data_IF_658317174910
#
_entry.id   IF_658317174910
#
_cell.length_a   1.000
_cell.length_b   1.000
_cell.length_c   1.000
_cell.angle_alpha   90.00
_cell.angle_beta   90.00
_cell.angle_gamma   90.00
#
_symmetry.space_group_name_H-M   'P 1'
#
loop_
_entity.id
_entity.type
_entity.pdbx_description
1 polymer ?
#
# COMPACT_ATOMS: atom_id res chain seq x y z
N UNK A 1 -7.30 30.71 74.38
CA UNK A 1 -7.82 30.40 72.95
C UNK A 1 -7.90 28.55 73.20
N UNK A 2 -9.25 28.05 73.05
CA UNK A 2 -9.33 26.75 72.99
C UNK A 2 -8.54 26.15 72.40
N UNK A 3 -7.70 25.26 72.82
CA UNK A 3 -6.95 24.17 72.28
C UNK A 3 -7.91 23.05 71.56
N UNK A 4 -7.93 23.80 70.00
CA UNK A 4 -8.64 22.63 69.08
C UNK A 4 -7.70 20.98 69.33
N UNK A 5 -7.97 20.31 69.64
CA UNK A 5 -7.64 18.81 69.46
C UNK A 5 -6.68 18.51 67.89
N UNK A 6 -5.25 18.54 68.19
CA UNK A 6 -4.18 18.55 66.70
C UNK A 6 -4.57 17.88 66.02
N UNK A 7 -5.68 16.16 66.99
CA UNK A 7 -5.88 14.80 65.94
C UNK A 7 -6.53 15.40 64.76
N UNK A 8 -7.12 16.40 64.77
CA UNK A 8 -8.28 16.63 63.93
C UNK A 8 -7.58 17.48 62.87
N UNK A 9 -6.56 18.38 62.91
CA UNK A 9 -5.82 18.88 61.62
C UNK A 9 -4.42 18.20 61.34
N UNK A 10 -4.39 16.94 61.03
CA UNK A 10 -3.61 15.94 60.75
C UNK A 10 -4.14 15.49 59.41
N UNK A 11 -5.55 15.01 59.60
CA UNK A 11 -6.32 14.91 58.40
C UNK A 11 -6.43 15.05 57.28
N UNK A 12 -6.80 16.51 57.56
CA UNK A 12 -7.77 17.21 56.35
C UNK A 12 -6.43 17.49 55.09
N UNK A 13 -5.43 17.58 55.44
CA UNK A 13 -4.44 17.72 54.08
C UNK A 13 -3.89 16.56 53.27
N UNK A 14 -3.90 15.52 53.87
CA UNK A 14 -3.79 14.35 53.25
C UNK A 14 -5.79 14.28 52.55
N UNK A 15 -6.48 14.28 52.97
CA UNK A 15 -7.64 14.38 52.19
C UNK A 15 -7.78 15.18 50.98
N UNK A 16 -7.31 16.44 51.28
CA UNK A 16 -7.33 17.43 50.35
C UNK A 16 -6.49 16.94 49.12
N UNK A 17 -5.65 16.58 49.53
CA UNK A 17 -3.87 16.08 48.35
C UNK A 17 -5.04 15.26 47.53
N UNK A 18 -5.23 13.95 48.29
CA UNK A 18 -6.41 13.21 47.39
C UNK A 18 -6.94 13.40 46.44
N UNK A 19 -7.92 14.41 47.11
CA UNK A 19 -9.04 14.72 46.14
C UNK A 19 -8.42 15.59 44.96
N UNK A 20 -7.18 16.57 44.93
CA UNK A 20 -6.94 17.25 43.78
C UNK A 20 -6.10 16.56 42.97
N UNK A 21 -5.25 15.14 43.68
CA UNK A 21 -4.83 14.04 42.57
C UNK A 21 -6.20 13.22 41.89
N UNK A 22 -7.43 13.10 42.57
CA UNK A 22 -8.39 12.35 41.68
C UNK A 22 -9.12 13.36 40.61
N UNK A 23 -8.51 14.71 40.59
CA UNK A 23 -9.29 16.15 40.13
C UNK A 23 -8.29 15.87 38.74
N UNK A 24 -6.98 15.75 38.81
CA UNK A 24 -6.08 15.92 37.78
C UNK A 24 -6.16 14.25 37.10
N UNK A 25 -6.43 13.13 37.29
CA UNK A 25 -6.41 12.08 36.77
C UNK A 25 -7.69 12.17 36.20
N UNK A 26 -8.46 12.96 36.81
CA UNK A 26 -10.18 13.01 35.76
C UNK A 26 -9.69 14.05 34.81
N UNK A 27 -8.59 14.87 34.63
CA UNK A 27 -8.61 15.69 33.68
C UNK A 27 -7.63 15.07 32.69
N UNK A 28 -6.89 13.80 33.04
CA UNK A 28 -5.96 13.21 31.96
C UNK A 28 -7.37 12.04 31.51
N UNK A 29 -7.89 11.69 32.14
CA UNK A 29 -8.95 10.81 31.48
C UNK A 29 -9.61 11.71 30.64
N UNK A 30 -10.23 12.61 30.81
CA UNK A 30 -11.41 13.25 29.75
C UNK A 30 -10.17 13.70 28.77
N UNK A 31 -9.21 14.00 28.96
CA UNK A 31 -8.79 14.77 27.53
C UNK A 31 -8.38 13.46 26.83
N UNK A 32 -7.93 12.08 27.39
CA UNK A 32 -7.81 11.21 26.49
C UNK A 32 -8.78 10.21 25.63
N UNK A 33 -10.23 10.44 26.72
CA UNK A 33 -11.32 9.73 25.76
C UNK A 33 -11.63 11.03 24.73
N UNK A 34 -11.91 12.45 24.95
CA UNK A 34 -11.57 13.24 23.54
C UNK A 34 -10.87 12.58 22.84
N UNK A 35 -9.38 12.79 23.11
CA UNK A 35 -8.33 12.23 21.79
C UNK A 35 -9.28 10.97 21.24
N UNK A 36 -9.71 9.87 21.93
CA UNK A 36 -10.03 8.74 21.49
C UNK A 36 -11.28 8.73 20.34
N UNK A 37 -12.21 9.50 21.17
CA UNK A 37 -13.98 9.99 20.26
C UNK A 37 -13.17 10.59 18.49
N UNK A 38 -11.98 11.37 18.99
CA UNK A 38 -11.78 12.19 17.68
C UNK A 38 -10.68 11.06 16.41
N UNK A 39 -10.23 10.13 17.19
CA UNK A 39 -9.74 8.83 16.54
C UNK A 39 -10.19 8.28 15.55
N UNK A 40 -11.33 8.14 16.27
CA UNK A 40 -12.73 7.35 15.57
C UNK A 40 -13.68 7.75 14.63
N UNK A 41 -13.50 9.10 14.64
CA UNK A 41 -14.35 9.79 13.57
C UNK A 41 -13.76 9.75 12.40
N UNK A 42 -12.92 9.30 11.54
CA UNK A 42 -12.28 9.81 10.39
C UNK A 42 -13.73 9.19 9.61
N UNK A 43 -14.13 9.90 9.07
CA UNK A 43 -15.21 9.63 7.83
C UNK A 43 -14.24 8.71 6.24
N UNK A 44 -14.75 8.07 6.59
CA UNK A 44 -13.92 7.73 4.85
C UNK A 44 -14.42 8.68 3.91
N UNK A 45 -13.50 9.24 3.59
CA UNK A 45 -13.76 10.38 2.07
C UNK A 45 -14.07 9.84 1.14
N UNK A 46 -15.62 9.27 1.01
CA UNK A 46 -16.46 8.76 -0.05
C UNK A 46 -16.83 9.66 -1.21
N UNK A 47 -16.58 10.82 -1.27
CA UNK A 47 -16.18 12.16 -2.09
C UNK A 47 -14.84 11.60 -2.96
N UNK A 48 -13.75 11.06 -2.87
CA UNK A 48 -13.02 10.43 -3.71
C UNK A 48 -12.99 9.14 -4.45
N UNK A 49 -13.94 8.16 -3.61
CA UNK A 49 -14.05 6.68 -4.12
C UNK A 49 -14.92 6.89 -5.06
N UNK A 50 -15.95 7.72 -4.87
CA UNK A 50 -17.17 8.54 -5.71
C UNK A 50 -16.86 8.81 -7.16
N UNK A 51 -15.80 10.08 -7.06
CA UNK A 51 -15.34 10.61 -8.12
C UNK A 51 -14.70 9.42 -8.94
N UNK A 52 -13.32 8.37 -8.35
CA UNK A 52 -12.92 7.26 -8.65
C UNK A 52 -13.97 6.44 -9.60
N UNK A 53 -14.92 6.10 -8.91
CA UNK A 53 -16.16 5.14 -9.40
C UNK A 53 -16.98 5.47 -10.10
N UNK A 54 -17.28 6.95 -10.59
CA UNK A 54 -17.98 7.08 -11.37
C UNK A 54 -17.01 8.14 -12.92
N UNK A 55 -15.33 8.06 -12.76
CA UNK A 55 -14.67 7.89 -13.78
C UNK A 55 -14.37 6.43 -14.38
N UNK A 56 -14.66 5.57 -13.83
CA UNK A 56 -14.31 4.04 -14.53
C UNK A 56 -15.41 4.09 -14.76
N UNK A 57 -17.17 4.40 -14.26
CA UNK A 57 -18.06 4.14 -15.03
C UNK A 57 -18.45 4.76 -16.23
N UNK A 58 -17.92 5.97 -16.41
CA UNK A 58 -17.95 6.60 -17.48
C UNK A 58 -17.43 5.35 -18.73
N UNK A 59 -15.80 5.32 -18.01
CA UNK A 59 -14.98 4.91 -19.12
C UNK A 59 -15.80 3.42 -19.40
N UNK A 60 -15.90 2.22 -18.75
CA UNK A 60 -16.81 1.48 -18.68
C UNK A 60 -18.12 1.84 -19.84
N UNK A 61 -18.78 2.81 -19.86
CA UNK A 61 -20.14 2.98 -20.45
C UNK A 61 -19.99 2.98 -21.90
N UNK A 62 -18.82 3.67 -21.97
CA UNK A 62 -17.89 4.53 -22.91
C UNK A 62 -16.86 2.82 -23.63
N UNK A 63 -17.13 1.90 -22.88
CA UNK A 63 -16.01 0.55 -23.65
C UNK A 63 -15.53 0.52 -24.76
N UNK A 64 -16.56 0.33 -25.76
CA UNK A 64 -16.54 0.59 -27.01
C UNK A 64 -16.13 1.44 -28.11
N UNK A 65 -16.15 2.16 -27.55
CA UNK A 65 -15.93 4.01 -27.64
C UNK A 65 -14.03 3.79 -28.12
N UNK A 66 -13.68 4.73 -29.21
CA UNK A 66 -12.26 4.73 -29.87
C UNK A 66 -11.21 4.92 -28.51
N UNK A 67 -12.13 5.87 -27.37
CA UNK A 67 -11.38 6.52 -26.04
C UNK A 67 -10.67 5.30 -25.35
N UNK A 68 -11.39 3.96 -25.19
CA UNK A 68 -10.89 2.61 -24.05
C UNK A 68 -10.64 1.65 -25.11
N UNK A 69 -11.03 1.47 -26.05
CA UNK A 69 -10.77 -0.41 -26.10
C UNK A 69 -9.95 0.26 -27.70
N UNK A 70 -10.49 1.51 -28.65
CA UNK A 70 -10.02 2.21 -29.59
C UNK A 70 -8.33 2.43 -29.04
N UNK A 71 -8.50 3.12 -28.23
CA UNK A 71 -6.52 3.57 -27.52
C UNK A 71 -5.80 2.39 -27.32
N UNK A 72 -6.44 1.42 -26.57
CA UNK A 72 -5.36 0.52 -25.87
C UNK A 72 -5.01 -1.04 -27.64
N UNK A 73 -6.54 -0.82 -28.44
CA UNK A 73 -5.92 -1.54 -30.08
C UNK A 73 -5.32 -1.17 -30.89
N UNK A 74 -4.90 0.52 -30.68
CA UNK A 74 -4.44 1.11 -31.55
C UNK A 74 -3.18 1.01 -30.89
N UNK A 75 -2.76 1.56 -29.52
CA UNK A 75 -1.49 0.85 -29.15
C UNK A 75 -0.98 -0.59 -29.43
N UNK A 76 -1.83 -1.40 -28.89
CA UNK A 76 -1.21 -2.78 -29.73
C UNK A 76 -1.12 -2.59 -31.44
N UNK A 77 -1.58 -2.14 -31.86
CA UNK A 77 -1.47 -1.96 -33.72
C UNK A 77 -0.34 -1.72 -33.79
N UNK A 78 0.00 -0.29 -32.72
CA UNK A 78 1.43 0.10 -33.37
C UNK A 78 2.70 -0.71 -32.59
N UNK A 79 1.82 -1.27 -31.94
CA UNK A 79 3.16 -2.14 -31.71
C UNK A 79 3.65 -3.27 -32.29
N UNK A 80 2.77 -3.72 -33.24
CA UNK A 80 2.42 -4.66 -34.43
C UNK A 80 2.28 -5.96 -33.81
N UNK A 81 0.99 -5.96 -32.17
CA UNK A 81 0.95 -7.15 -31.58
C UNK A 81 -0.32 -7.73 -32.67
N UNK A 82 -0.88 -6.68 -33.54
CA UNK A 82 -1.67 -7.38 -34.70
C UNK A 82 -1.23 -7.76 -36.00
N UNK A 83 -0.75 -8.99 -36.66
CA UNK A 83 -0.43 -8.52 -37.56
C UNK A 83 -1.72 -8.59 -38.55
N UNK A 84 -1.45 -7.55 -39.36
CA UNK A 84 -1.79 -7.46 -40.68
C UNK A 84 -2.20 -8.89 -41.05
N UNK A 85 -4.00 -9.07 -41.48
CA UNK A 85 -4.35 -10.15 -42.07
C UNK A 85 -3.02 -10.90 -42.90
N UNK A 86 -1.93 -11.82 -42.81
CA UNK A 86 -0.56 -12.02 -43.44
C UNK A 86 -1.07 -12.32 -45.22
N UNK A 87 -1.06 -11.16 -45.81
CA UNK A 87 -0.65 -11.61 -46.92
C UNK A 87 0.85 -12.25 -47.29
N UNK A 88 1.03 -13.25 -47.84
CA UNK A 88 2.41 -13.96 -47.66
C UNK A 88 3.61 -13.33 -48.06
N UNK A 89 4.06 -12.45 -46.74
CA UNK A 89 4.77 -11.11 -46.55
C UNK A 89 6.34 -12.05 -47.51
N UNK A 90 7.30 -11.04 -47.33
CA UNK A 90 8.60 -11.69 -47.21
C UNK A 90 9.33 -12.13 -46.22
N UNK A 91 8.87 -12.49 -45.12
CA UNK A 91 8.81 -13.40 -44.20
C UNK A 91 9.07 -14.59 -43.90
N UNK A 92 8.08 -14.98 -44.96
CA UNK A 92 8.42 -16.77 -45.72
C UNK A 92 10.06 -17.03 -46.05
N UNK A 93 10.66 -17.99 -45.03
CA UNK A 93 11.82 -18.78 -45.20
C UNK A 93 11.52 -20.10 -45.52
N UNK A 94 12.40 -21.11 -46.78
CA UNK A 94 12.14 -22.14 -46.60
C UNK A 94 12.75 -22.97 -45.86
N UNK A 95 12.72 -23.73 -45.24
CA UNK A 95 13.53 -24.57 -44.49
C UNK A 95 13.81 -26.67 -45.50
N UNK A 96 14.54 -26.86 -45.60
CA UNK A 96 15.32 -27.92 -46.29
C UNK A 96 15.06 -28.99 -44.85
N UNK A 97 14.06 -29.42 -44.72
CA UNK A 97 13.98 -30.50 -43.51
C UNK A 97 14.17 -31.89 -43.90
N UNK A 98 15.13 -33.05 -44.00
CA UNK A 98 15.46 -33.71 -44.27
C UNK A 98 15.25 -33.61 -45.93
N UNK A 99 14.31 -34.77 -46.46
CA UNK A 99 13.78 -34.64 -47.99
C UNK A 99 12.63 -33.37 -48.38
N UNK A 100 11.96 -32.88 -47.52
CA UNK A 100 11.29 -31.88 -47.77
C UNK A 100 11.07 -30.16 -47.69
N UNK A 101 11.10 -29.28 -48.52
CA UNK A 101 11.03 -28.16 -48.43
C UNK A 101 9.44 -27.72 -47.87
N UNK A 102 9.89 -26.84 -46.69
CA UNK A 102 9.05 -26.09 -45.55
C UNK A 102 8.74 -24.51 -45.49
N UNK A 103 8.17 -24.39 -46.44
CA UNK A 103 7.90 -22.74 -46.08
C UNK A 103 7.35 -22.53 -44.74
N UNK A 104 8.30 -21.76 -43.94
CA UNK A 104 8.04 -21.38 -42.49
C UNK A 104 7.58 -20.00 -42.53
N UNK A 105 6.94 -19.46 -42.52
CA UNK A 105 5.85 -18.04 -42.18
C UNK A 105 6.29 -17.49 -40.94
N UNK A 106 7.84 -16.82 -40.41
CA UNK A 106 7.73 -15.91 -39.93
C UNK A 106 6.67 -14.92 -39.05
N UNK A 107 5.46 -15.28 -38.77
CA UNK A 107 4.87 -14.20 -38.24
C UNK A 107 5.48 -13.49 -37.06
N UNK A 108 5.30 -12.26 -36.49
CA UNK A 108 5.62 -11.76 -35.27
C UNK A 108 4.41 -11.75 -34.99
N UNK A 109 4.33 -12.73 -33.62
CA UNK A 109 3.62 -13.51 -32.77
C UNK A 109 3.86 -12.95 -31.66
N UNK A 110 2.91 -11.87 -31.26
CA UNK A 110 2.40 -11.49 -29.65
C UNK A 110 2.73 -12.11 -28.68
N UNK A 111 3.77 -12.40 -28.21
CA UNK A 111 3.82 -13.30 -26.92
C UNK A 111 4.09 -12.00 -25.44
N UNK A 112 2.83 -11.89 -25.04
CA UNK A 112 2.76 -11.17 -23.39
C UNK A 112 3.23 -12.06 -22.47
N UNK A 113 4.98 -11.22 -22.67
CA UNK A 113 5.28 -11.38 -20.94
C UNK A 113 4.68 -11.09 -19.87
N UNK A 114 4.19 -11.22 -18.98
CA UNK A 114 3.90 -10.59 -17.71
C UNK A 114 5.01 -11.08 -17.16
N UNK A 115 5.87 -9.56 -16.55
CA UNK A 115 7.08 -9.41 -16.12
C UNK A 115 7.50 -10.50 -14.09
N UNK A 116 6.05 -10.83 -13.70
CA UNK A 116 6.38 -11.63 -12.79
C UNK A 116 6.90 -12.91 -12.72
N UNK A 117 7.11 -13.18 -13.24
CA UNK A 117 7.15 -14.71 -13.22
C UNK A 117 8.55 -14.49 -14.62
N UNK A 118 9.78 -14.67 -14.05
CA UNK A 118 11.29 -14.73 -15.20
C UNK A 118 11.00 -15.41 -15.85
N UNK A 119 9.94 -16.96 -16.32
CA UNK A 119 9.78 -17.90 -16.61
C UNK A 119 8.44 -17.63 -17.28
N UNK A 120 8.18 -17.55 -18.60
CA UNK A 120 6.85 -17.10 -19.67
C UNK A 120 6.08 -18.87 -19.52
N UNK A 121 5.12 -18.80 -18.03
CA UNK A 121 4.08 -20.13 -18.25
C UNK A 121 3.49 -20.45 -19.43
N UNK A 122 3.05 -19.62 -20.67
CA UNK A 122 2.76 -19.78 -22.19
C UNK A 122 2.85 -18.60 -23.01
N UNK A 123 3.04 -19.01 -23.93
CA UNK A 123 2.81 -17.76 -24.92
C UNK A 123 1.20 -18.85 -25.48
N UNK A 124 0.13 -17.33 -25.52
CA UNK A 124 -1.13 -17.82 -25.33
C UNK A 124 -0.88 -17.96 -27.07
N UNK A 125 -1.26 -19.24 -27.70
CA UNK A 125 -1.57 -19.47 -28.77
C UNK A 125 -2.29 -18.13 -29.55
N UNK A 126 -1.92 -17.83 -31.14
CA UNK A 126 -2.40 -16.56 -31.49
C UNK A 126 -3.79 -16.70 -31.95
N UNK A 127 -4.39 -17.72 -31.96
CA UNK A 127 -5.96 -18.19 -31.76
C UNK A 127 -6.45 -18.16 -30.64
N UNK A 128 -5.44 -18.64 -29.23
CA UNK A 128 -6.08 -18.21 -27.89
C UNK A 128 -5.65 -16.73 -27.48
N UNK A 129 -5.02 -16.06 -28.45
CA UNK A 129 -5.08 -14.37 -28.37
C UNK A 129 -6.16 -13.88 -29.04
N UNK A 130 -7.11 -14.40 -29.89
CA UNK A 130 -8.39 -13.94 -30.70
C UNK A 130 -9.18 -13.93 -29.45
N UNK A 131 -9.09 -15.30 -28.63
CA UNK A 131 -10.23 -15.22 -27.29
C UNK A 131 -10.12 -14.93 -26.06
N UNK A 132 -8.56 -14.87 -25.73
CA UNK A 132 -7.72 -13.84 -24.85
C UNK A 132 -7.99 -12.49 -24.85
N UNK A 133 -8.18 -11.77 -26.02
CA UNK A 133 -8.30 -10.33 -26.78
C UNK A 133 -10.22 -10.12 -26.56
N UNK A 134 -10.48 -11.72 -26.48
CA UNK A 134 -12.16 -11.19 -26.38
C UNK A 134 -11.99 -11.54 -24.76
N UNK A 135 -11.40 -11.54 -24.14
CA UNK A 135 -10.97 -11.32 -22.56
C UNK A 135 -10.41 -10.07 -21.85
N UNK A 136 -9.59 -10.01 -22.86
CA UNK A 136 -8.79 -8.74 -22.16
C UNK A 136 -9.59 -7.10 -23.15
N UNK A 137 -10.60 -7.28 -24.07
CA UNK A 137 -11.32 -6.62 -24.40
C UNK A 137 -12.65 -6.61 -23.84
N UNK A 138 -12.81 -7.75 -23.07
CA UNK A 138 -14.00 -7.73 -23.07
C UNK A 138 -14.73 -6.56 -21.50
N UNK A 139 -16.02 -6.02 -21.97
CA UNK A 139 -16.55 -4.85 -21.05
C UNK A 139 -16.39 -5.68 -19.46
N UNK A 140 -15.80 -5.26 -18.41
CA UNK A 140 -15.85 -5.44 -16.95
C UNK A 140 -17.36 -5.16 -16.38
N UNK A 141 -18.09 -6.34 -15.99
CA UNK A 141 -18.91 -6.07 -14.91
C UNK A 141 -19.58 -5.86 -14.00
N UNK A 142 -18.09 -6.17 -13.21
CA UNK A 142 -17.94 -5.62 -12.00
C UNK A 142 -16.75 -4.99 -11.24
N UNK A 143 -16.51 -4.41 -10.18
CA UNK A 143 -15.71 -3.56 -9.91
C UNK A 143 -13.90 -4.48 -9.94
N UNK A 144 -14.29 -5.62 -9.35
CA UNK A 144 -13.60 -7.01 -9.60
C UNK A 144 -12.90 -7.01 -10.97
N UNK A 145 -13.74 -7.37 -11.56
CA UNK A 145 -12.91 -7.58 -13.01
C UNK A 145 -12.33 -6.59 -13.91
N UNK A 146 -12.88 -4.94 -13.17
CA UNK A 146 -12.32 -4.09 -13.69
C UNK A 146 -10.62 -3.70 -13.26
N UNK A 147 -10.55 -3.78 -11.78
CA UNK A 147 -9.80 -4.08 -11.10
C UNK A 147 -8.61 -5.25 -11.65
N UNK A 148 -9.01 -6.47 -12.03
CA UNK A 148 -7.82 -7.51 -12.52
C UNK A 148 -7.46 -6.99 -14.10
N UNK A 149 -8.24 -6.46 -14.82
CA UNK A 149 -8.19 -5.89 -15.80
C UNK A 149 -6.69 -4.94 -15.65
N UNK A 150 -7.27 -3.78 -15.10
CA UNK A 150 -6.54 -2.85 -14.20
C UNK A 150 -5.48 -3.16 -14.28
N UNK A 151 -5.02 -3.79 -13.28
CA UNK A 151 -3.79 -4.38 -12.90
C UNK A 151 -3.04 -5.62 -13.52
N UNK A 152 -4.11 -6.00 -14.77
CA UNK A 152 -3.27 -7.01 -15.62
C UNK A 152 -2.24 -5.53 -16.93
N UNK A 153 -2.95 -4.52 -17.09
CA UNK A 153 -2.36 -3.41 -17.91
C UNK A 153 -1.28 -3.14 -17.54
N UNK A 154 -1.16 -3.43 -15.92
CA UNK A 154 0.01 -2.44 -15.51
C UNK A 154 1.10 -3.21 -15.20
N UNK A 155 1.16 -4.61 -15.41
CA UNK A 155 2.50 -5.29 -15.88
C UNK A 155 3.21 -5.44 -17.22
N UNK A 156 2.92 -4.31 -17.90
CA UNK A 156 3.45 -3.46 -19.16
C UNK A 156 3.62 -5.14 -20.24
N UNK A 157 3.38 -5.31 -20.38
CA UNK A 157 3.39 -6.89 -22.18
C UNK A 157 4.44 -6.55 -22.82
N UNK A 158 5.55 -6.74 -22.23
CA UNK A 158 6.38 -7.01 -23.95
C UNK A 158 6.01 -7.94 -24.99
N UNK A 159 5.78 -7.28 -26.42
CA UNK A 159 5.85 -7.71 -27.59
C UNK A 159 7.55 -8.57 -28.08
N UNK A 160 7.26 -10.07 -27.96
CA UNK A 160 8.59 -9.98 -28.58
C UNK A 160 8.89 -10.20 -30.22
N UNK A 161 9.42 -9.93 -30.65
CA UNK A 161 9.73 -10.15 -32.40
C UNK A 161 10.92 -11.08 -32.74
N UNK A 162 10.62 -12.49 -32.90
CA UNK A 162 11.56 -13.53 -33.54
C UNK A 162 12.60 -12.56 -34.76
N UNK A 163 13.83 -13.02 -34.68
CA UNK A 163 14.34 -12.62 -35.72
C UNK A 163 14.33 -13.31 -36.54
N UNK A 164 13.88 -13.73 -37.45
CA UNK A 164 13.59 -14.86 -38.86
C UNK A 164 15.14 -15.20 -39.29
N UNK A 165 15.98 -13.79 -39.42
CA UNK A 165 17.79 -13.78 -39.53
C UNK A 165 18.28 -14.84 -38.49
N UNK A 166 18.18 -14.99 -37.21
CA UNK A 166 18.96 -15.84 -36.00
C UNK A 166 17.89 -17.00 -35.67
N UNK A 167 17.68 -17.75 -36.94
CA UNK A 167 17.40 -19.14 -36.81
C UNK A 167 18.10 -20.04 -36.33
N UNK A 168 17.93 -21.05 -35.38
CA UNK A 168 19.14 -22.12 -34.95
C UNK A 168 19.49 -22.90 -35.65
N UNK A 169 20.49 -23.02 -36.33
CA UNK A 169 21.07 -24.22 -37.43
C UNK A 169 20.48 -25.62 -37.09
N UNK A 170 19.73 -26.18 -36.23
CA UNK A 170 19.41 -27.38 -35.97
C UNK A 170 17.72 -27.21 -35.54
N UNK A 171 16.79 -27.70 -36.10
CA UNK A 171 15.46 -28.23 -35.59
C UNK A 171 15.70 -29.32 -34.70
N UNK A 172 14.31 -29.29 -34.10
CA UNK A 172 14.38 -30.76 -33.14
C UNK A 172 12.91 -31.33 -33.60
N UNK A 173 12.93 -32.77 -33.59
CA UNK A 173 11.65 -33.38 -33.41
C UNK A 173 11.80 -34.02 -31.98
N UNK A 174 10.24 -33.91 -32.19
CA UNK A 174 9.64 -34.67 -30.51
C UNK A 174 8.61 -36.02 -31.36
N UNK A 175 8.83 -36.97 -30.64
CA UNK A 175 7.71 -37.86 -31.45
C UNK A 175 6.90 -37.99 -30.21
N UNK A 176 5.75 -38.80 -30.16
CA UNK A 176 4.65 -39.30 -29.53
C UNK A 176 5.15 -39.66 -28.20
N UNK A 177 6.56 -40.24 -28.06
CA UNK A 177 6.84 -40.77 -26.92
C UNK A 177 7.57 -39.67 -26.03
N UNK A 178 7.59 -38.53 -26.71
CA UNK A 178 8.79 -37.32 -26.26
C UNK A 178 9.85 -37.44 -26.18
N UNK A 179 10.41 -38.56 -27.32
CA UNK A 179 12.11 -38.86 -27.88
C UNK A 179 12.41 -37.07 -28.64
N UNK A 180 13.35 -36.70 -28.20
CA UNK A 180 13.78 -35.98 -29.25
C UNK A 180 14.85 -36.09 -29.70
N UNK A 181 14.73 -35.90 -31.03
CA UNK A 181 15.49 -35.94 -31.97
C UNK A 181 15.86 -34.59 -33.04
N UNK A 182 17.64 -34.76 -32.78
CA UNK A 182 18.36 -33.28 -33.56
C UNK A 182 17.47 -33.91 -35.07
N UNK A 183 17.15 -32.67 -35.83
CA UNK A 183 17.53 -32.50 -37.58
C UNK A 183 17.81 -31.47 -37.65
N UNK A 184 19.39 -31.94 -38.17
CA UNK A 184 19.94 -30.57 -39.52
C UNK A 184 19.35 -30.22 -40.47
N UNK A 185 19.25 -28.91 -40.34
CA UNK A 185 18.47 -28.13 -41.84
C UNK A 185 19.64 -27.26 -42.44
N UNK A 186 19.60 -27.10 -43.50
CA UNK A 186 20.16 -26.08 -44.25
C UNK A 186 19.66 -25.20 -44.46
N UNK A 187 19.36 -23.89 -43.90
CA UNK A 187 18.91 -22.68 -44.61
C UNK A 187 19.08 -22.65 -45.95
N UNK A 188 18.16 -22.52 -47.00
CA UNK A 188 18.20 -22.31 -48.16
C UNK A 188 18.43 -20.58 -48.34
N UNK A 189 19.58 -20.06 -49.05
CA UNK A 189 19.95 -19.17 -48.91
C UNK A 189 18.40 -18.27 -49.76
N UNK A 190 18.52 -17.63 -49.10
CA UNK A 190 17.27 -16.62 -49.61
C UNK A 190 17.67 -16.14 -51.22
N UNK A 191 16.65 -16.36 -52.14
CA UNK A 191 17.20 -15.31 -53.40
C UNK A 191 17.60 -13.88 -52.88
N UNK A 192 18.71 -13.86 -53.50
CA UNK A 192 18.89 -12.10 -53.19
C UNK A 192 17.98 -11.36 -54.32
N UNK A 193 17.53 -10.03 -53.83
CA UNK A 193 16.19 -9.79 -54.13
C UNK A 193 16.68 -9.04 -55.66
N UNK A 194 16.78 -9.91 -57.10
CA UNK A 194 17.08 -9.95 -58.32
C UNK A 194 16.50 -8.21 -58.87
N UNK A 195 17.83 -6.93 -58.59
CA UNK A 195 16.46 -5.92 -59.39
C UNK A 195 15.76 -5.78 -59.93
N UNK A 196 15.92 -6.52 -61.23
CA UNK A 196 15.35 -6.63 -62.45
C UNK A 196 13.82 -7.12 -62.78
N UNK A 197 13.46 -7.95 -61.67
CA UNK A 197 12.03 -9.20 -61.81
C UNK A 197 11.22 -8.02 -61.32
N UNK A 198 10.29 -7.41 -62.21
CA UNK A 198 9.02 -6.55 -62.46
C UNK A 198 8.32 -7.47 -63.25
N UNK A 199 8.33 -8.63 -63.92
CA UNK A 199 7.35 -9.25 -64.28
C UNK A 199 6.92 -10.35 -63.94
N UNK A 200 6.13 -10.90 -62.74
CA UNK A 200 5.88 -12.56 -62.75
C UNK A 200 4.80 -13.17 -63.49
N UNK A 201 5.60 -13.86 -64.00
CA UNK A 201 5.34 -15.24 -64.52
C UNK A 201 5.33 -15.98 -63.27
N UNK A 202 4.22 -16.56 -62.86
CA UNK A 202 4.25 -17.86 -61.86
C UNK A 202 5.13 -18.54 -61.96
N UNK A 203 5.87 -19.18 -61.12
CA UNK A 203 6.70 -19.96 -61.72
C UNK A 203 6.18 -21.92 -61.41
N UNK A 204 6.28 -22.41 -63.05
CA UNK A 204 5.58 -23.51 -62.75
C UNK A 204 6.26 -24.57 -61.51
N UNK A 205 5.34 -24.69 -60.38
CA UNK A 205 6.01 -25.75 -59.45
C UNK A 205 5.73 -27.20 -59.63
N UNK A 206 7.01 -27.59 -59.63
CA UNK A 206 6.83 -28.94 -60.16
C UNK A 206 5.45 -29.81 -59.12
N UNK A 207 4.88 -31.20 -59.47
CA UNK A 207 4.40 -31.62 -58.44
C UNK A 207 5.34 -32.42 -57.45
N UNK A 208 5.44 -31.96 -56.32
CA UNK A 208 5.75 -32.39 -55.35
C UNK A 208 5.19 -32.85 -54.58
N UNK A 209 4.86 -33.74 -53.42
CA UNK A 209 3.87 -34.71 -52.38
C UNK A 209 2.93 -33.66 -52.06
N UNK A 210 1.62 -34.44 -51.41
CA UNK A 210 0.47 -33.55 -51.01
C UNK A 210 1.22 -32.43 -49.98
N UNK A 211 1.20 -30.90 -49.76
CA UNK A 211 1.76 -30.33 -48.70
C UNK A 211 0.51 -30.13 -47.62
N UNK A 212 -0.64 -31.20 -47.94
CA UNK A 212 -1.80 -31.11 -46.64
C UNK A 212 -1.28 -31.73 -45.38
N UNK A 213 -0.95 -32.09 -44.90
CA UNK A 213 -0.16 -33.00 -43.51
C UNK A 213 0.47 -31.90 -42.40
N UNK A 214 0.74 -30.69 -42.97
CA UNK A 214 1.47 -29.97 -41.70
C UNK A 214 0.38 -28.69 -41.36
N UNK A 215 0.26 -28.59 -39.86
CA UNK A 215 -0.35 -27.66 -39.99
C UNK A 215 -0.04 -26.35 -39.62
N UNK A 216 -0.32 -24.96 -39.48
CA UNK A 216 -0.17 -23.86 -39.31
C UNK A 216 1.24 -24.17 -38.58
N UNK A 217 2.24 -23.44 -38.65
CA UNK A 217 3.00 -23.09 -37.83
C UNK A 217 2.68 -21.88 -36.20
N UNK A 218 2.37 -22.43 -35.32
CA UNK A 218 2.39 -21.90 -33.87
C UNK A 218 3.64 -21.56 -33.47
N UNK A 219 3.60 -20.19 -32.77
CA UNK A 219 5.17 -20.14 -31.47
C UNK A 219 5.07 -20.21 -30.24
N UNK A 220 5.49 -21.29 -29.50
CA UNK A 220 5.54 -21.62 -28.19
C UNK A 220 6.80 -21.61 -27.48
N UNK A 221 6.14 -21.05 -26.06
CA UNK A 221 7.83 -21.02 -25.25
C UNK A 221 8.09 -22.64 -25.16
N UNK A 222 9.80 -22.60 -25.24
CA UNK A 222 9.57 -24.27 -24.80
C UNK A 222 9.85 -24.22 -23.17
N UNK A 223 9.85 -25.76 -22.82
CA UNK A 223 9.62 -26.32 -21.24
C UNK A 223 10.81 -25.93 -21.08
N UNK A 224 10.90 -25.94 -19.66
CA UNK A 224 12.41 -25.97 -19.19
C UNK A 224 13.55 -27.18 -19.85
N UNK A 225 12.49 -28.32 -19.84
CA UNK A 225 13.09 -29.37 -19.87
C UNK A 225 13.76 -29.51 -21.48
N UNK A 226 12.55 -29.08 -22.52
CA UNK A 226 12.96 -28.64 -23.75
C UNK A 226 14.38 -27.86 -24.23
N UNK A 227 14.05 -25.98 -23.27
CA UNK A 227 15.05 -25.76 -23.24
C UNK A 227 16.25 -26.21 -22.76
N UNK A 228 16.54 -26.96 -21.81
CA UNK A 228 17.62 -27.06 -21.28
C UNK A 228 18.19 -28.40 -22.34
N UNK A 229 17.06 -29.46 -23.17
CA UNK A 229 17.71 -30.44 -24.00
C UNK A 229 18.37 -29.68 -25.47
N UNK A 230 17.62 -28.36 -25.99
CA UNK A 230 17.77 -27.44 -26.58
C UNK A 230 19.39 -26.31 -26.82
N UNK A 231 19.25 -26.48 -25.10
CA UNK A 231 20.27 -25.98 -25.24
C UNK A 231 21.63 -26.73 -24.82
N UNK A 232 21.59 -28.12 -24.56
CA UNK A 232 22.84 -29.26 -24.41
C UNK A 232 23.19 -29.50 -26.36
N UNK A 233 22.09 -29.21 -27.28
CA UNK A 233 22.41 -29.88 -28.41
C UNK A 233 22.69 -28.71 -29.39
N UNK A 234 22.91 -27.38 -28.96
CA UNK A 234 23.04 -26.05 -29.43
C UNK A 234 23.91 -25.01 -29.06
N UNK A 235 25.11 -24.77 -29.91
CA UNK A 235 26.18 -23.51 -29.24
C UNK A 235 25.10 -22.57 -29.41
N UNK A 236 24.36 -22.10 -29.89
CA UNK A 236 23.57 -20.77 -29.74
C UNK A 236 23.21 -20.30 -28.16
N UNK A 237 22.96 -19.47 -28.02
CA UNK A 237 23.08 -18.74 -26.50
C UNK A 237 21.38 -19.17 -25.92
N UNK A 238 21.17 -18.79 -24.89
CA UNK A 238 19.73 -18.71 -24.34
C UNK A 238 18.43 -18.24 -25.57
N UNK A 239 18.28 -19.73 -25.88
CA UNK A 239 16.89 -20.42 -27.22
C UNK A 239 15.42 -20.45 -25.95
N UNK A 240 14.91 -19.33 -26.32
CA UNK A 240 13.69 -19.28 -25.62
C UNK A 240 12.76 -19.81 -25.72
N UNK A 241 12.35 -19.63 -27.40
CA UNK A 241 11.59 -19.24 -27.79
C UNK A 241 11.48 -20.18 -29.12
N UNK A 242 10.80 -20.83 -29.85
CA UNK A 242 10.71 -22.36 -30.82
C UNK A 242 9.21 -22.08 -31.14
N UNK A 243 9.46 -22.47 -32.60
CA UNK A 243 8.35 -22.20 -33.97
C UNK A 243 7.84 -24.24 -33.73
N UNK A 244 6.75 -24.35 -33.38
CA UNK A 244 5.96 -25.40 -33.35
C UNK A 244 4.94 -25.85 -34.68
N UNK A 245 5.45 -27.08 -35.08
CA UNK A 245 5.18 -27.36 -36.44
C UNK A 245 4.15 -28.91 -36.11
N UNK A 246 3.08 -29.15 -36.29
CA UNK A 246 2.93 -30.28 -36.07
C UNK A 246 2.35 -31.38 -37.55
N UNK A 247 3.17 -32.22 -37.42
CA UNK A 247 2.92 -33.14 -38.27
C UNK A 247 1.90 -34.29 -38.43
N UNK A 248 0.90 -34.10 -38.42
CA UNK A 248 -0.05 -35.17 -38.60
C UNK A 248 0.35 -36.31 -39.31
N UNK A 249 1.17 -36.21 -40.33
CA UNK A 249 1.37 -37.75 -40.85
C UNK A 249 2.19 -38.61 -39.89
N UNK A 250 3.19 -38.12 -39.79
CA UNK A 250 4.02 -38.42 -38.67
C UNK A 250 3.99 -38.56 -37.17
N UNK A 251 2.73 -37.99 -36.82
CA UNK A 251 2.63 -37.66 -35.58
C UNK A 251 3.71 -37.21 -34.57
N UNK A 252 4.45 -36.57 -34.93
CA UNK A 252 5.64 -35.38 -34.75
C UNK A 252 5.35 -33.87 -34.35
N UNK A 253 5.91 -33.36 -33.65
CA UNK A 253 5.83 -31.73 -33.43
C UNK A 253 7.31 -31.57 -34.20
N UNK A 254 7.59 -30.49 -35.04
CA UNK A 254 8.87 -30.10 -35.53
C UNK A 254 8.94 -28.55 -34.52
N UNK A 255 10.26 -28.71 -33.34
CA UNK A 255 10.54 -27.63 -32.67
C UNK A 255 11.76 -26.65 -33.85
N UNK A 256 11.62 -25.67 -34.21
CA UNK A 256 12.43 -24.43 -34.90
C UNK A 256 12.94 -23.54 -34.03
N UNK A 257 14.43 -23.28 -33.31
CA UNK A 257 14.18 -22.38 -32.49
C UNK A 257 14.71 -21.19 -33.01
N UNK A 258 14.16 -19.99 -32.36
CA UNK A 258 14.76 -18.79 -33.03
C UNK A 258 15.04 -17.92 -31.80
N UNK A 259 16.34 -16.93 -31.99
CA UNK A 259 16.46 -16.05 -30.95
C UNK A 259 15.58 -14.61 -31.38
N UNK A 260 15.51 -14.48 -29.67
CA UNK A 260 14.36 -12.91 -29.85
C UNK A 260 15.52 -11.69 -30.73
N UNK A 261 14.64 -11.54 -31.44
CA UNK A 261 15.28 -10.06 -32.30
C UNK A 261 15.18 -8.61 -31.27
N UNK A 262 13.95 -8.74 -30.94
CA UNK A 262 13.67 -7.36 -30.03
C UNK A 262 12.75 -7.50 -29.06
N UNK A 263 12.40 -7.05 -27.70
CA UNK A 263 11.65 -7.03 -27.10
C UNK A 263 11.23 -5.74 -27.12
N UNK A 264 9.83 -5.10 -27.06
CA UNK A 264 9.07 -4.39 -27.39
C UNK A 264 8.03 -3.91 -26.04
N UNK A 265 8.21 -3.29 -25.35
CA UNK A 265 7.46 -2.92 -24.18
C UNK A 265 6.03 -1.75 -24.18
N UNK A 266 4.86 -2.70 -24.17
CA UNK A 266 3.76 -1.99 -24.57
C UNK A 266 3.18 -1.57 -23.14
N UNK A 267 3.23 -0.25 -22.99
CA UNK A 267 2.57 0.44 -22.08
C UNK A 267 0.99 0.93 -22.19
N UNK A 268 -0.31 -0.54 -22.17
CA UNK A 268 -1.44 0.20 -22.29
C UNK A 268 -1.68 0.99 -21.33
N UNK A 269 -1.81 1.16 -20.29
CA UNK A 269 -2.10 1.88 -19.00
C UNK A 269 -1.85 3.27 -19.42
N UNK A 270 -0.56 3.58 -20.50
CA UNK A 270 -0.40 4.95 -20.63
C UNK A 270 -1.11 5.51 -22.04
N UNK A 271 -1.62 4.63 -22.23
CA UNK A 271 -2.59 4.79 -23.96
C UNK A 271 -4.12 5.58 -23.15
N UNK A 272 -4.57 4.78 -21.98
CA UNK A 272 -5.54 5.18 -21.40
C UNK A 272 -5.43 6.57 -20.80
N UNK A 273 -4.39 6.29 -19.97
CA UNK A 273 -4.10 7.73 -19.31
C UNK A 273 -4.41 8.88 -20.28
N UNK A 274 -3.75 8.68 -21.11
CA UNK A 274 -4.09 9.58 -22.15
C UNK A 274 -5.36 9.86 -22.33
N UNK A 275 -6.21 9.31 -22.55
CA UNK A 275 -7.62 9.27 -22.88
C UNK A 275 -8.36 9.62 -21.38
N UNK A 276 -7.93 9.32 -20.22
CA UNK A 276 -8.69 10.00 -19.13
C UNK A 276 -7.06 9.65 -17.80
N UNK A 277 -7.26 11.80 -17.89
CA UNK A 277 -6.15 11.91 -17.16
C UNK A 277 -6.14 12.28 -15.80
N UNK A 278 -6.92 11.90 -15.26
CA UNK A 278 -6.84 11.54 -13.61
C UNK A 278 -6.62 10.32 -13.65
N UNK A 279 -6.72 9.07 -14.28
CA UNK A 279 -5.97 7.85 -14.05
C UNK A 279 -4.24 8.08 -13.38
N UNK A 280 -4.23 6.99 -13.01
CA UNK A 280 -2.53 6.97 -12.28
C UNK A 280 -1.95 5.83 -12.96
N UNK A 281 -0.71 5.44 -12.90
CA UNK A 281 0.11 3.93 -13.54
C UNK A 281 0.17 3.28 -12.25
N UNK A 282 0.23 2.13 -12.34
CA UNK A 282 0.56 0.91 -11.36
C UNK A 282 -0.69 -0.11 -11.21
N UNK A 283 -0.47 -0.46 -10.34
CA UNK A 283 -1.52 -1.48 -9.57
C UNK A 283 -3.24 -0.57 -9.59
N UNK A 284 -4.38 -0.79 -9.63
CA UNK A 284 -5.48 -0.35 -9.20
C UNK A 284 -5.92 0.18 -7.65
N UNK A 285 -5.30 -0.09 -6.68
CA UNK A 285 -4.88 -0.15 -5.25
C UNK A 285 -4.11 1.08 -5.29
N UNK A 286 -2.85 1.42 -6.47
CA UNK A 286 -2.31 2.82 -5.95
C UNK A 286 -3.00 3.73 -7.05
N UNK A 287 -3.85 3.41 -8.52
CA UNK A 287 -4.51 4.19 -9.51
C UNK A 287 -5.68 4.60 -8.40
N UNK A 288 -6.28 4.10 -8.06
CA UNK A 288 -7.87 4.21 -7.38
C UNK A 288 -7.89 4.02 -5.71
N UNK A 289 -7.01 4.46 -4.86
CA UNK A 289 -6.27 4.02 -3.33
C UNK A 289 -7.78 4.05 -2.99
N UNK A 290 -8.60 5.29 -2.79
CA UNK A 290 -9.65 5.88 -2.51
C UNK A 290 -11.25 4.78 -2.74
N UNK A 291 -11.25 4.68 -3.99
CA UNK A 291 -11.81 3.61 -4.24
C UNK A 291 -11.36 1.90 -3.71
N UNK A 292 -10.72 1.39 -3.88
CA UNK A 292 -10.15 0.43 -3.19
C UNK A 292 -10.34 0.17 -1.67
N UNK A 293 -9.76 1.25 -1.15
CA UNK A 293 -10.16 1.51 0.03
C UNK A 293 -11.51 1.32 0.86
N UNK A 294 -12.67 2.21 -0.02
CA UNK A 294 -13.65 2.67 0.69
C UNK A 294 -14.68 0.71 -0.22
N UNK A 295 -14.51 -0.14 -0.99
CA UNK A 295 -14.93 -1.01 -1.88
C UNK A 295 -14.66 -2.13 -1.45
N UNK A 296 -13.46 -2.23 -0.03
CA UNK A 296 -12.57 -3.64 -0.08
C UNK A 296 -13.65 -4.85 0.13
N UNK A 297 -14.92 -4.49 0.71
CA UNK A 297 -15.88 -5.60 1.06
C UNK A 297 -17.05 -5.47 -0.40
N UNK A 298 -16.94 -4.60 -1.17
CA UNK A 298 -18.22 -4.83 -2.40
C UNK A 298 -17.16 -4.95 -3.79
N UNK A 299 -16.26 -5.80 -3.84
CA UNK A 299 -15.45 -5.80 -4.89
C UNK A 299 -16.32 -6.74 -6.33
N UNK A 300 -17.33 -7.78 -5.60
CA UNK A 300 -17.75 -8.25 -6.16
C UNK A 300 -19.40 -8.14 -6.80
N UNK A 301 -19.40 -6.60 -6.30
CA UNK A 301 -20.67 -6.11 -6.94
C UNK A 301 -20.79 -5.15 -8.32
N UNK A 302 -21.60 -5.18 -8.82
CA UNK A 302 -21.40 -4.68 -10.16
C UNK A 302 -21.49 -2.71 -9.98
N UNK A 303 -20.90 -2.16 -10.83
CA UNK A 303 -20.67 -0.72 -10.90
C UNK A 303 -21.83 0.01 -10.41
N UNK A 304 -22.98 -0.31 -10.89
CA UNK A 304 -24.24 0.22 -10.80
C UNK A 304 -24.57 0.24 -9.26
N UNK A 305 -24.30 -1.00 -8.90
CA UNK A 305 -25.02 -1.33 -7.17
C UNK A 305 -23.87 -0.35 -5.85
N UNK A 306 -22.35 -0.35 -6.16
CA UNK A 306 -21.44 0.32 -5.68
C UNK A 306 -21.51 1.47 -5.94
N UNK A 307 -21.80 2.15 -6.94
CA UNK A 307 -22.41 3.98 -6.99
C UNK A 307 -23.75 4.17 -6.15
N UNK A 308 -24.98 3.49 -6.27
CA UNK A 308 -25.97 3.38 -5.25
C UNK A 308 -25.61 3.21 -4.24
N UNK A 309 -25.02 2.49 -3.28
CA UNK A 309 -24.66 2.20 -2.02
C UNK A 309 -23.22 3.85 -1.76
N UNK A 310 -22.72 4.28 -2.75
CA UNK A 310 -21.84 5.36 -2.51
C UNK A 310 -22.85 6.23 -2.42
N UNK A 311 -24.05 6.58 -2.59
CA UNK A 311 -25.10 7.83 -3.02
C UNK A 311 -25.90 7.85 -2.26
N UNK A 312 -26.01 6.51 -1.10
CA UNK A 312 -27.07 6.53 0.41
C UNK A 312 -26.01 6.78 0.85
N UNK A 313 -24.88 6.09 1.29
CA UNK A 313 -23.79 6.85 2.17
C UNK A 313 -23.17 8.25 2.17
N UNK A 314 -23.41 8.81 0.86
CA UNK A 314 -23.25 10.12 0.77
C UNK A 314 -24.43 11.19 1.59
N UNK A 315 -25.70 10.81 1.27
CA UNK A 315 -27.01 11.37 1.75
C UNK A 315 -26.56 10.72 3.59
N UNK A 316 -26.20 9.72 4.16
CA UNK A 316 -25.95 9.72 5.08
C UNK A 316 -24.97 10.52 5.73
N UNK A 317 -24.29 10.84 4.83
CA UNK A 317 -22.69 11.61 5.67
C UNK A 317 -23.36 12.97 5.70
N UNK A 318 -23.95 13.48 4.81
CA UNK A 318 -24.77 14.79 5.25
C UNK A 318 -25.85 14.91 6.00
N UNK A 319 -26.38 13.75 6.63
CA UNK A 319 -26.74 13.74 8.13
C UNK A 319 -25.58 14.41 8.99
N UNK A 320 -25.84 15.58 9.46
CA UNK A 320 -24.78 16.20 10.90
C UNK A 320 -24.18 15.15 11.57
N UNK A 321 -23.51 14.27 11.83
CA UNK A 321 -22.81 13.36 12.17
C UNK A 321 -22.77 13.55 13.72
N UNK A 322 -24.25 12.35 14.13
CA UNK A 322 -24.88 12.25 15.17
C UNK A 322 -23.76 11.19 16.07
N UNK A 323 -23.17 11.37 17.60
CA UNK A 323 -23.05 10.42 18.23
C UNK A 323 -23.92 10.04 19.10
N UNK A 324 -24.02 8.64 19.01
CA UNK A 324 -25.14 8.27 20.01
C UNK A 324 -24.23 7.57 21.45
N UNK A 325 -24.54 8.67 22.72
CA UNK A 325 -24.14 8.40 23.88
C UNK A 325 -25.18 8.33 24.97
N UNK A 326 -25.68 6.74 25.65
CA UNK A 326 -26.84 6.54 26.15
C UNK A 326 -28.05 6.86 25.41
N UNK A 327 -28.54 6.53 23.87
CA UNK A 327 -29.21 6.51 23.53
C UNK A 327 -29.69 8.15 22.87
N UNK A 328 -28.94 8.79 23.34
CA UNK A 328 -29.00 10.31 23.12
C UNK A 328 -28.00 10.11 21.87
N UNK A 329 -28.47 10.86 20.66
CA UNK A 329 -27.54 11.72 19.03
C UNK A 329 -26.98 12.92 19.47
N UNK A 330 -25.56 12.93 19.91
CA UNK A 330 -25.53 14.16 19.99
C UNK A 330 -24.78 14.89 18.64
N UNK A 331 -24.60 15.84 17.98
CA UNK A 331 -24.15 16.57 16.96
C UNK A 331 -22.70 16.40 17.37
N UNK A 332 -21.89 16.00 16.27
CA UNK A 332 -20.20 16.50 16.73
C UNK A 332 -20.05 17.75 16.91
N UNK A 333 -20.39 19.08 16.42
CA UNK A 333 -20.36 19.97 16.62
C UNK A 333 -20.37 20.55 17.99
N UNK A 334 -21.60 20.08 18.81
CA UNK A 334 -21.87 20.19 19.76
C UNK A 334 -20.90 19.29 20.94
N UNK A 335 -20.38 18.23 20.55
CA UNK A 335 -19.85 17.70 21.50
C UNK A 335 -18.31 18.20 21.56
N UNK A 336 -17.53 19.16 20.48
CA UNK A 336 -16.65 19.30 20.94
C UNK A 336 -16.37 20.63 21.43
N UNK A 337 -17.24 21.53 21.19
CA UNK A 337 -17.73 22.52 22.16
C UNK A 337 -17.98 22.21 23.61
N UNK A 338 -19.04 21.12 23.61
CA UNK A 338 -19.21 20.66 25.10
C UNK A 338 -17.65 20.12 25.43
N UNK A 339 -16.98 19.31 24.71
CA UNK A 339 -15.53 18.83 25.44
C UNK A 339 -14.51 19.94 26.04
N UNK A 340 -14.27 21.51 25.31
CA UNK A 340 -13.99 22.64 25.68
C UNK A 340 -13.94 22.66 27.33
N UNK A 341 -15.39 23.26 27.01
CA UNK A 341 -16.27 24.08 28.05
C UNK A 341 -16.07 22.79 29.73
N UNK A 342 -16.04 21.36 29.08
CA UNK A 342 -15.85 20.92 30.23
C UNK A 342 -14.13 20.57 30.83
N UNK A 343 -12.96 20.72 29.41
CA UNK A 343 -12.20 20.51 29.97
C UNK A 343 -11.20 22.16 31.04
N UNK A 344 -11.69 23.46 30.17
CA UNK A 344 -11.96 25.10 30.91
C UNK A 344 -12.77 24.26 32.54
N UNK A 345 -14.13 23.91 32.26
CA UNK A 345 -14.51 23.94 33.74
C UNK A 345 -13.26 22.64 34.85
N UNK A 346 -12.95 21.95 34.57
CA UNK A 346 -12.27 21.00 35.39
C UNK A 346 -10.77 21.97 35.38
N UNK A 347 -9.99 22.14 34.53
CA UNK A 347 -8.79 23.44 34.61
C UNK A 347 -9.29 24.41 35.81
N UNK A 348 -10.41 25.39 36.03
CA UNK A 348 -10.75 26.00 36.72
C UNK A 348 -11.19 25.66 37.86
N UNK A 349 -12.05 24.46 37.88
CA UNK A 349 -11.83 23.88 39.72
C UNK A 349 -10.72 23.68 40.14
N UNK A 350 -9.58 22.68 39.08
CA UNK A 350 -8.95 22.53 39.64
C UNK A 350 -7.78 23.48 39.89
N UNK A 351 -7.54 24.56 39.61
CA UNK A 351 -6.44 25.83 40.25
C UNK A 351 -7.57 26.18 41.04
N UNK A 352 -8.98 26.36 41.05
CA UNK A 352 -9.05 26.84 42.47
C UNK A 352 -8.38 26.32 43.81
N UNK A 353 -8.56 24.76 43.44
CA UNK A 353 -8.10 24.19 44.35
C UNK A 353 -6.65 24.05 45.10
N UNK A 354 -6.03 24.19 43.93
CA UNK A 354 -4.54 24.50 44.08
C UNK A 354 -4.34 25.88 44.44
N UNK A 355 -4.82 26.87 44.08
CA UNK A 355 -4.67 28.14 45.07
C UNK A 355 -4.99 28.18 46.45
N UNK A 356 -6.20 27.27 46.86
CA UNK A 356 -6.25 27.26 47.97
C UNK A 356 -5.41 26.06 49.14
N UNK A 357 -4.92 25.33 48.46
CA UNK A 357 -3.82 24.60 49.21
C UNK A 357 -2.16 24.73 49.60
N UNK A 358 -2.15 25.88 48.70
CA UNK A 358 -1.00 26.50 48.19
C UNK A 358 -0.26 26.48 49.79
N UNK A 359 -1.36 27.86 50.40
CA UNK A 359 -1.19 28.72 51.44
C UNK A 359 -1.24 28.18 52.87
N UNK A 360 -2.15 26.69 52.72
CA UNK A 360 -2.58 25.69 53.64
C UNK A 360 -1.58 24.99 54.00
N UNK A 361 -0.94 24.56 53.17
CA UNK A 361 0.10 23.59 53.62
C UNK A 361 1.57 23.69 53.73
N UNK A 362 1.21 23.52 55.44
CA UNK A 362 2.55 23.43 56.24
C UNK A 362 3.74 22.46 55.49
N UNK A 363 5.03 22.80 56.26
CA UNK A 363 6.38 22.00 55.88
C UNK A 363 5.87 20.64 56.93
N UNK A 364 5.20 20.25 57.58
CA UNK A 364 5.05 19.60 58.49
C UNK A 364 3.71 18.43 58.41
N UNK A 365 2.74 18.93 57.55
CA UNK A 365 1.38 18.20 56.86
C UNK A 365 2.04 16.61 56.34
N UNK A 366 0.94 15.69 56.67
CA UNK A 366 0.76 14.60 56.00
C UNK A 366 0.63 14.54 54.82
N UNK A 367 -0.02 15.50 54.13
CA UNK A 367 -0.06 15.66 52.69
C UNK A 367 0.79 15.82 51.70
N UNK A 368 1.98 16.19 52.40
CA UNK A 368 3.13 15.76 51.83
C UNK A 368 3.61 14.61 51.35
N UNK A 369 3.22 13.68 51.93
CA UNK A 369 3.22 11.95 52.14
C UNK A 369 2.72 11.42 50.71
N UNK A 370 1.56 12.13 50.12
CA UNK A 370 0.18 11.26 49.59
C UNK A 370 0.68 11.36 48.45
N UNK A 371 0.81 10.19 47.57
CA UNK A 371 1.38 9.83 46.57
C UNK A 371 0.30 10.62 45.24
N UNK A 372 0.84 11.87 44.93
CA UNK A 372 0.50 12.71 44.27
C UNK A 372 1.76 13.33 43.28
N UNK A 373 1.82 12.84 41.70
CA UNK A 373 3.09 13.67 41.17
C UNK A 373 2.99 15.35 41.01
N UNK A 374 2.43 15.83 41.76
CA UNK A 374 2.55 17.72 42.04
C UNK A 374 3.22 18.18 42.94
N UNK A 375 3.76 16.99 44.23
CA UNK A 375 3.92 17.05 45.28
C UNK A 375 5.35 16.86 45.23
N UNK A 376 6.03 16.33 44.24
CA UNK A 376 7.67 15.22 44.02
C UNK A 376 8.14 16.37 43.90
N UNK A 377 8.95 16.80 44.63
CA UNK A 377 10.30 17.60 44.25
C UNK A 377 10.98 16.94 43.40
N UNK A 378 11.15 16.26 42.86
CA UNK A 378 12.12 15.58 41.98
C UNK A 378 12.29 16.27 40.32
N UNK A 379 13.08 16.80 39.27
CA UNK A 379 12.37 17.55 38.63
C UNK A 379 11.39 16.40 36.83
N UNK A 380 11.99 15.23 37.01
CA UNK A 380 10.88 14.31 35.98
C UNK A 380 9.63 14.43 36.26
N UNK A 381 9.46 14.04 38.06
CA UNK A 381 8.17 14.41 37.98
C UNK A 381 7.14 15.58 37.87
N UNK A 382 7.88 16.63 38.12
CA UNK A 382 7.07 18.29 37.64
C UNK A 382 7.04 17.74 36.22
N UNK A 383 8.03 17.47 35.42
CA UNK A 383 8.27 17.53 34.14
C UNK A 383 6.34 17.06 33.69
N UNK A 384 6.46 15.59 34.10
CA UNK A 384 5.55 14.97 33.93
C UNK A 384 3.92 15.57 33.72
N UNK A 385 4.11 16.16 35.73
CA UNK A 385 3.00 16.72 35.83
C UNK A 385 2.76 18.19 34.86
N UNK A 386 3.59 19.08 34.70
CA UNK A 386 3.30 20.03 33.54
C UNK A 386 2.57 19.54 32.67
N UNK A 387 2.97 18.73 31.78
CA UNK A 387 3.37 18.00 30.70
C UNK A 387 1.31 17.46 30.81
N UNK A 388 1.06 17.15 31.78
CA UNK A 388 -0.12 16.64 32.20
C UNK A 388 -1.45 17.14 32.67
N UNK A 389 -0.84 18.70 32.97
CA UNK A 389 -1.70 19.42 33.28
C UNK A 389 -1.92 20.84 32.68
N UNK A 390 -0.73 21.34 31.57
CA UNK A 390 -0.34 21.86 30.56
C UNK A 390 -0.68 21.30 29.20
N UNK A 391 0.35 20.60 28.53
CA UNK A 391 0.36 19.82 27.42
C UNK A 391 -0.63 19.20 27.11
N UNK A 392 -1.26 18.08 27.60
CA UNK A 392 -2.56 17.16 26.90
C UNK A 392 -3.42 18.47 26.93
N UNK A 393 -4.10 19.20 27.95
CA UNK A 393 -5.27 19.70 27.63
C UNK A 393 -5.17 21.01 26.43
N UNK A 394 -3.87 21.10 26.74
CA UNK A 394 -3.96 22.10 25.66
C UNK A 394 -3.51 21.51 23.61
N UNK A 395 -3.12 20.28 23.61
CA UNK A 395 -3.30 19.22 22.38
C UNK A 395 -4.90 18.61 22.20
N UNK A 396 -4.94 18.48 23.59
CA UNK A 396 -6.90 18.00 23.52
C UNK A 396 -7.71 18.98 22.88
N UNK A 397 -7.51 20.68 23.19
CA UNK A 397 -7.94 21.88 22.78
C UNK A 397 -7.85 21.93 21.33
N UNK A 398 -6.81 21.97 20.63
CA UNK A 398 -5.82 21.79 19.35
C UNK A 398 -6.68 20.93 18.39
N UNK A 399 -6.94 19.67 18.88
CA UNK A 399 -7.25 18.63 17.96
C UNK A 399 -8.67 19.09 18.15
N UNK A 400 -9.61 19.26 19.30
CA UNK A 400 -10.89 19.22 19.03
C UNK A 400 -11.12 20.71 18.33
N UNK A 401 -10.60 22.01 18.29
CA UNK A 401 -10.75 22.86 17.79
C UNK A 401 -10.34 23.10 15.82
N UNK A 402 -8.92 22.30 15.70
CA UNK A 402 -9.11 22.32 14.21
C UNK A 402 -9.91 21.18 13.68
N UNK A 403 -10.72 20.25 14.34
CA UNK A 403 -11.38 19.29 13.64
C UNK A 403 -12.98 20.21 13.61
N UNK A 404 -13.07 21.08 14.17
CA UNK A 404 -14.44 21.63 14.12
C UNK A 404 -14.85 22.95 13.51
N UNK A 405 -13.25 23.46 12.99
CA UNK A 405 -12.56 24.57 12.07
C UNK A 405 -12.82 24.03 10.50
N UNK A 406 -12.49 22.74 10.63
CA UNK A 406 -12.53 22.06 9.38
C UNK A 406 -13.80 21.47 8.98
N UNK A 407 -14.62 21.12 10.03
CA UNK A 407 -16.33 20.27 9.69
C UNK A 407 -16.93 22.13 9.30
N UNK A 408 -16.35 22.87 10.13
CA UNK A 408 -17.53 24.39 9.71
C UNK A 408 -17.13 25.84 9.79
N UNK A 409 -16.39 26.29 8.58
CA UNK A 409 -15.88 28.02 8.76
C UNK A 409 -17.05 29.00 9.38
N UNK A 410 -17.64 28.97 10.61
CA UNK A 410 -18.12 29.60 11.47
C UNK A 410 -17.30 30.52 12.09
N UNK A 411 -17.80 31.76 11.74
CA UNK A 411 -17.20 32.90 12.96
C UNK A 411 -17.15 32.65 14.83
N UNK A 412 -18.23 32.61 14.81
CA UNK A 412 -18.89 32.04 16.45
C UNK A 412 -17.60 31.11 17.19
N UNK A 413 -17.47 29.89 15.90
CA UNK A 413 -16.94 28.72 16.60
C UNK A 413 -15.32 29.48 16.33
N UNK A 414 -14.83 29.64 15.66
CA UNK A 414 -13.68 30.10 15.83
C UNK A 414 -12.87 31.15 16.86
N UNK A 415 -13.85 32.18 17.28
CA UNK A 415 -14.15 32.91 18.80
C UNK A 415 -14.42 31.61 19.47
N UNK A 416 -15.18 31.06 19.88
CA UNK A 416 -15.24 30.30 21.10
C UNK A 416 -13.65 29.12 21.49
N UNK A 417 -13.14 28.85 19.92
CA UNK A 417 -11.99 27.86 20.46
C UNK A 417 -11.14 28.90 20.84
N UNK A 418 -10.57 30.18 20.16
CA UNK A 418 -9.58 30.98 20.32
C UNK A 418 -9.87 31.18 22.53
N UNK A 419 -11.09 31.78 22.53
CA UNK A 419 -11.06 31.93 23.98
C UNK A 419 -11.16 30.55 25.22
N UNK A 420 -11.82 29.47 24.52
CA UNK A 420 -11.02 28.87 25.33
C UNK A 420 -9.55 28.32 25.13
N UNK A 421 -9.12 28.25 24.05
CA UNK A 421 -7.59 28.15 24.28
C UNK A 421 -6.82 28.74 25.06
N UNK A 422 -6.70 29.98 24.93
CA UNK A 422 -6.05 30.95 25.56
C UNK A 422 -6.75 30.95 27.18
N UNK A 423 -7.90 30.85 27.61
CA UNK A 423 -8.38 30.31 28.63
C UNK A 423 -7.93 29.11 29.41
N UNK A 424 -7.60 27.67 28.63
CA UNK A 424 -7.06 27.03 29.35
C UNK A 424 -5.19 27.04 29.32
N UNK A 425 -4.80 27.72 28.68
CA UNK A 425 -3.49 27.79 28.36
C UNK A 425 -2.71 28.80 29.67
N UNK A 426 -4.19 29.48 29.94
CA UNK A 426 -3.78 31.01 31.47
C UNK A 426 -4.22 29.89 32.36
N UNK A 427 -5.44 29.29 32.59
CA UNK A 427 -5.50 28.38 33.68
C UNK A 427 -4.10 27.65 33.88
N UNK A 428 -3.78 26.65 32.56
CA UNK A 428 -2.64 25.77 32.41
C UNK A 428 -1.60 26.42 33.62
N UNK A 429 -1.04 27.09 32.93
CA UNK A 429 -0.11 28.32 33.52
C UNK A 429 -0.06 28.77 34.82
N UNK A 430 -1.69 29.10 35.32
CA UNK A 430 -1.72 29.42 36.49
C UNK A 430 -1.64 28.09 37.81
N UNK A 431 -2.48 27.30 37.43
CA UNK A 431 -2.03 25.88 38.24
C UNK A 431 -0.42 25.55 38.53
N UNK A 432 0.30 25.57 37.18
CA UNK A 432 1.80 25.45 37.01
C UNK A 432 2.26 26.09 38.90
N UNK A 433 1.81 27.26 38.18
CA UNK A 433 2.26 28.36 39.11
C UNK A 433 1.81 28.24 40.36
N UNK A 434 0.93 27.79 40.85
CA UNK A 434 0.05 27.67 42.03
C UNK A 434 0.53 26.19 42.44
N UNK A 435 1.48 25.68 41.87
CA UNK A 435 1.82 24.34 42.61
C UNK A 435 2.83 24.57 43.88
N UNK A 436 2.44 23.88 45.13
CA UNK A 436 3.44 23.96 46.27
C UNK A 436 4.41 23.16 46.30
N UNK A 437 5.53 24.05 46.73
CA UNK A 437 6.69 23.90 46.51
C UNK A 437 7.51 23.63 47.60
N UNK A 438 7.86 22.24 47.78
CA UNK A 438 9.03 21.94 48.97
C UNK A 438 10.11 22.79 49.04
N UNK A 439 10.06 23.50 50.12
CA UNK A 439 11.62 24.22 50.24
C UNK A 439 12.22 23.36 51.09
N UNK A 440 13.01 22.34 50.76
CA UNK A 440 14.08 21.85 51.16
C UNK A 440 15.26 22.68 52.00
N UNK A 441 14.38 22.69 53.39
CA UNK A 441 15.35 23.70 54.17
C UNK A 441 16.79 22.46 53.75
N UNK A 442 17.97 23.36 53.63
CA UNK A 442 19.11 23.35 53.26
C UNK A 442 20.09 22.74 54.21
N UNK A 443 19.25 22.25 55.50
CA UNK A 443 20.04 22.52 56.43
C UNK A 443 20.80 21.21 56.92
N UNK A 444 20.78 20.07 56.23
CA UNK A 444 21.38 18.92 56.27
C UNK A 444 22.61 18.43 55.55
N UNK A 445 23.46 19.47 54.68
CA UNK A 445 24.08 19.11 53.37
C UNK A 445 25.43 19.47 54.29
N UNK A 446 25.55 19.97 55.50
CA UNK A 446 27.04 20.40 56.36
C UNK A 446 27.12 20.37 57.46
N UNK A 447 27.35 18.86 58.08
CA UNK A 447 27.70 18.55 59.28
C UNK A 447 27.93 17.03 58.93
N UNK A 448 28.74 16.56 57.70
CA UNK A 448 29.64 15.33 58.07
C UNK A 448 30.73 15.91 58.31
N UNK A 449 31.03 15.47 59.71
CA UNK A 449 32.00 15.96 60.37
C UNK A 449 33.49 15.14 59.46
N UNK A 450 34.29 16.05 59.12
CA UNK A 450 35.48 15.41 58.48
C UNK A 450 36.24 15.77 59.92
N UNK A 451 35.98 15.79 61.08
CA UNK A 451 36.48 15.11 62.57
C UNK A 451 36.70 13.75 62.98
N UNK A 452 36.03 12.86 62.47
CA UNK A 452 36.51 11.49 62.30
C UNK A 452 37.21 10.25 61.49
N UNK A 453 38.07 11.15 60.81
CA UNK A 453 39.76 10.62 60.14
C UNK A 453 40.14 11.34 60.92
N UNK A 454 40.71 10.79 62.14
CA UNK A 454 41.62 10.75 62.83
C UNK A 454 41.64 9.53 63.99
N UNK A 455 42.46 8.57 64.23
CA UNK A 455 42.61 7.51 64.60
C UNK A 455 41.87 6.09 64.96
N UNK A 456 42.51 5.41 64.31
CA UNK A 456 42.49 3.91 65.06
C UNK A 456 43.52 3.04 63.55
N UNK A 457 44.80 3.03 63.92
CA UNK A 457 45.71 1.92 63.32
C UNK A 457 46.06 0.71 64.13
N UNK A 458 45.64 -0.78 63.44
CA UNK A 458 46.53 -1.73 63.48
C UNK A 458 45.26 -2.53 64.93
N UNK A 459 44.70 -3.87 65.08
CA UNK A 459 45.76 -5.24 64.54
C UNK A 459 44.63 -6.29 63.99
N UNK A 460 45.74 -7.00 63.32
CA UNK A 460 45.47 -8.55 62.81
C UNK A 460 43.78 -9.32 63.42
N UNK A 461 43.37 -9.96 62.55
CA UNK A 461 43.74 -11.20 62.50
C UNK A 461 42.34 -12.14 61.14
N UNK A 462 43.89 -12.94 60.58
CA UNK A 462 42.94 -14.13 60.21
C UNK A 462 41.50 -14.74 60.51
N UNK A 463 40.96 -15.07 59.47
CA UNK A 463 40.57 -16.59 59.16
C UNK A 463 39.33 -16.33 57.98
N UNK A 464 39.87 -16.91 56.31
CA UNK A 464 39.40 -18.08 56.36
C UNK A 464 37.85 -18.63 55.98
N UNK A 465 37.47 -18.30 55.05
CA UNK A 465 36.32 -20.04 54.59
C UNK A 465 35.58 -19.74 53.62
N UNK A 466 35.68 -20.90 52.34
CA UNK A 466 35.16 -21.14 51.79
C UNK A 466 33.85 -20.21 50.84
N UNK A 467 34.08 -20.22 49.04
CA UNK A 467 33.32 -20.22 48.06
C UNK A 467 32.32 -21.42 48.54
N UNK A 468 30.98 -21.49 47.91
CA UNK A 468 30.62 -22.16 46.96
C UNK A 468 30.08 -21.74 44.87
N UNK A 469 31.18 -22.18 44.37
CA UNK A 469 30.65 -22.55 43.23
C UNK A 469 28.99 -22.62 42.48
N UNK A 470 28.42 -22.39 41.82
CA UNK A 470 27.62 -22.93 40.81
C UNK A 470 27.58 -22.06 39.85
N UNK A 471 27.54 -23.21 39.18
CA UNK A 471 26.88 -23.11 37.55
C UNK A 471 25.97 -23.49 37.52
N UNK A 472 24.88 -23.46 36.68
CA UNK A 472 23.91 -24.40 36.19
C UNK A 472 22.88 -23.18 35.14
#
# INVERSE_FOLDING_TARGET
MPDFPESLSSGWSKDFVEHIRTVHFSLIAICLALIGLLQFQKPKDLSGAQRQLTDIKNAVDGWDSAQVTGAVRDTLMKAGAFPAMIAPGPSTRLFKIATYDMPVAFAPTPCILTSQDNLPKSCTDPLEVTSANSQFLRKPASLAEFRDWWNFLSRDPSLIKPDPNKVSKSAFSIDQSGHLKVLHYSPVPSPSPSPNSSMMQSPSISPNPPVSSFSIPSVRFLTSQEAALIHSASTAGPLDLAYSIDDSSSKRTILIPVEIGSRTTISAQASLIATHPYWRPGSFSTAFKDLDDASSQMQGQSLDAIASYFAAQAVKAHEPDSFEVFGVKFPIETASAWGIALIIGVQLYFWVHLLELSPRLGEKDEGWNVAWIGVYPRLPARIVYLMSVVALPLITMGLLGNHALRAHQSLILVLVYSFGFVGSALLAFLAARSTPKRILSSEQTTTIDSDQISANPTSDSKSAVLLPDKDS
#
